data_IF_894452701137
#
_entry.id   IF_894452701137
#
_cell.length_a   1.000
_cell.length_b   1.000
_cell.length_c   1.000
_cell.angle_alpha   90.00
_cell.angle_beta   90.00
_cell.angle_gamma   90.00
#
_symmetry.space_group_name_H-M   'P 1'
#
loop_
_entity.id
_entity.type
_entity.pdbx_description
1 polymer ?
#
# COMPACT_ATOMS: atom_id res chain seq x y z
N UNK A 1 35.26 -8.69 -10.41
CA UNK A 1 34.09 -9.38 -9.76
C UNK A 1 33.21 -7.88 -9.71
N UNK A 2 32.00 -8.31 -9.75
CA UNK A 2 31.33 -7.54 -10.11
C UNK A 2 29.86 -7.59 -8.65
N UNK A 3 29.40 -6.16 -8.12
CA UNK A 3 28.96 -5.65 -6.94
C UNK A 3 27.09 -6.23 -6.73
N UNK A 4 26.43 -6.88 -6.53
CA UNK A 4 25.17 -6.86 -6.53
C UNK A 4 23.85 -6.05 -5.91
N UNK A 5 22.88 -6.05 -6.17
CA UNK A 5 21.80 -5.16 -5.59
C UNK A 5 20.67 -6.03 -5.01
N UNK A 6 20.03 -6.36 -4.49
CA UNK A 6 18.69 -7.63 -4.49
C UNK A 6 17.86 -6.39 -3.35
N UNK A 7 16.78 -6.82 -4.00
CA UNK A 7 15.00 -6.36 -3.39
C UNK A 7 15.06 -7.91 -2.49
N UNK A 8 14.89 -8.61 -1.42
CA UNK A 8 14.84 -9.50 -0.83
C UNK A 8 13.81 -9.62 0.20
N UNK A 9 13.04 -10.16 0.55
CA UNK A 9 12.09 -10.61 1.58
C UNK A 9 12.44 -11.91 2.86
N UNK A 10 12.70 -11.46 3.78
CA UNK A 10 13.58 -12.60 4.96
C UNK A 10 14.27 -13.20 4.54
N UNK A 11 15.45 -12.83 3.62
CA UNK A 11 16.58 -12.68 2.97
C UNK A 11 15.98 -13.70 1.43
N UNK A 12 14.83 -13.90 0.99
CA UNK A 12 15.09 -14.42 -0.24
C UNK A 12 14.75 -13.58 -1.30
N UNK A 13 15.58 -13.27 -2.66
CA UNK A 13 15.50 -12.76 -3.53
C UNK A 13 14.41 -12.41 -4.63
N UNK A 14 13.53 -11.27 -4.26
CA UNK A 14 12.56 -11.22 -5.34
C UNK A 14 13.29 -10.36 -6.86
N UNK A 15 14.28 -9.98 -6.39
CA UNK A 15 15.05 -8.89 -7.66
C UNK A 15 16.25 -8.88 -7.41
N UNK A 16 16.98 -9.24 -8.49
CA UNK A 16 18.50 -8.12 -8.22
C UNK A 16 18.92 -7.82 -9.47
N UNK A 17 19.99 -6.85 -9.32
CA UNK A 17 20.98 -6.43 -10.30
C UNK A 17 22.35 -6.28 -10.23
N UNK A 18 22.97 -6.28 -11.11
CA UNK A 18 24.82 -6.39 -11.18
C UNK A 18 25.14 -5.17 -11.86
N UNK A 19 26.01 -4.34 -11.30
CA UNK A 19 26.94 -3.51 -11.29
C UNK A 19 26.20 -2.48 -11.86
N UNK A 20 24.91 -2.20 -11.51
CA UNK A 20 24.02 -1.13 -12.10
C UNK A 20 22.77 -1.06 -10.44
N UNK A 21 21.87 -0.05 -10.62
CA UNK A 21 20.83 0.13 -9.61
C UNK A 21 19.78 -0.88 -9.97
N UNK A 22 19.39 -1.04 -11.39
CA UNK A 22 18.45 -1.93 -11.51
C UNK A 22 16.77 -1.02 -11.69
N UNK A 23 15.68 -1.66 -11.39
CA UNK A 23 14.41 -0.94 -10.80
C UNK A 23 14.77 -0.42 -9.07
N UNK A 24 14.47 1.11 -9.62
CA UNK A 24 14.77 1.77 -8.16
C UNK A 24 13.23 1.40 -7.37
N UNK A 25 13.42 0.92 -6.09
CA UNK A 25 12.86 0.28 -5.21
C UNK A 25 12.04 1.32 -4.27
N UNK A 26 12.91 2.22 -3.95
CA UNK A 26 13.36 3.32 -2.54
C UNK A 26 11.73 3.89 -2.23
N UNK A 27 10.49 3.78 -3.47
CA UNK A 27 9.12 4.07 -2.98
C UNK A 27 8.87 3.21 -1.91
N UNK A 28 9.00 2.02 -1.46
CA UNK A 28 9.00 1.21 -0.87
C UNK A 28 9.14 1.11 0.59
N UNK A 29 10.22 2.32 0.43
CA UNK A 29 10.70 2.65 2.13
C UNK A 29 10.50 4.64 2.05
N UNK A 30 10.64 4.73 3.54
CA UNK A 30 10.62 6.14 3.61
C UNK A 30 11.93 6.56 4.22
N UNK A 31 12.37 7.52 4.65
CA UNK A 31 13.70 7.99 4.87
C UNK A 31 14.32 7.62 6.58
N UNK A 32 13.40 7.11 7.02
CA UNK A 32 13.56 6.60 8.50
C UNK A 32 13.94 4.90 8.54
N UNK A 33 13.79 4.46 7.21
CA UNK A 33 14.24 2.99 7.47
C UNK A 33 15.47 2.34 6.94
N UNK A 34 16.69 3.42 6.74
CA UNK A 34 18.17 3.14 6.55
C UNK A 34 18.12 2.54 7.97
N UNK A 35 19.32 1.00 7.60
CA UNK A 35 19.29 0.36 8.83
C UNK A 35 21.21 -0.33 8.10
N UNK A 36 22.02 0.11 9.06
CA UNK A 36 23.46 -0.75 9.04
C UNK A 36 23.49 -1.91 9.16
N UNK A 37 23.23 -2.97 9.34
CA UNK A 37 23.38 -4.12 8.76
C UNK A 37 24.60 -4.84 9.82
N UNK A 38 24.89 -6.02 11.00
CA UNK A 38 25.61 -6.21 11.63
C UNK A 38 26.57 -6.55 10.64
N UNK A 39 27.53 -6.83 11.15
CA UNK A 39 28.89 -7.64 10.30
C UNK A 39 28.53 -9.09 10.63
N UNK A 40 28.50 -9.68 9.07
CA UNK A 40 28.73 -11.24 8.88
C UNK A 40 29.57 -11.84 9.69
N UNK A 41 29.64 -12.97 9.57
CA UNK A 41 30.84 -14.04 10.58
C UNK A 41 31.74 -13.84 9.68
N UNK A 42 32.30 -14.09 8.69
CA UNK A 42 32.83 -13.75 7.68
C UNK A 42 33.85 -12.55 7.64
N UNK A 43 32.72 -11.04 7.77
CA UNK A 43 33.36 -10.24 7.93
C UNK A 43 34.67 -9.71 9.44
N UNK A 44 33.59 -10.36 10.44
CA UNK A 44 34.35 -10.72 11.58
C UNK A 44 35.64 -11.20 11.47
N UNK A 45 35.75 -12.34 11.25
CA UNK A 45 36.70 -13.25 10.85
C UNK A 45 37.90 -12.45 9.47
N UNK A 46 37.95 -11.68 9.19
CA UNK A 46 38.76 -10.90 8.41
C UNK A 46 39.34 -9.58 9.09
N UNK A 47 38.89 -9.12 10.38
CA UNK A 47 39.62 -8.27 11.43
C UNK A 47 39.31 -6.75 10.96
N UNK A 48 38.06 -6.12 10.51
CA UNK A 48 38.14 -4.82 9.64
C UNK A 48 37.92 -3.98 10.55
N UNK A 49 37.67 -3.08 11.08
CA UNK A 49 37.26 -1.46 11.37
C UNK A 49 35.40 -1.40 11.16
N UNK A 50 34.62 -2.02 11.82
CA UNK A 50 32.98 -1.65 11.49
C UNK A 50 32.56 -0.47 11.41
N UNK A 51 33.75 0.61 12.07
CA UNK A 51 32.97 1.68 12.32
C UNK A 51 33.40 2.66 11.36
N UNK A 52 34.06 2.30 10.42
CA UNK A 52 34.64 3.14 9.20
C UNK A 52 33.48 3.87 8.66
N UNK A 53 33.43 4.71 8.11
CA UNK A 53 32.18 5.39 7.17
C UNK A 53 32.23 4.41 5.51
N UNK A 54 33.41 3.78 5.37
CA UNK A 54 32.58 3.21 3.84
C UNK A 54 32.26 1.55 4.84
N UNK A 55 32.15 1.38 5.81
CA UNK A 55 32.07 -0.05 6.35
C UNK A 55 31.02 -0.01 6.84
N UNK A 56 30.15 1.31 7.28
CA UNK A 56 28.89 1.65 7.22
C UNK A 56 28.22 1.60 6.13
N UNK A 57 28.42 2.71 5.10
CA UNK A 57 27.92 2.69 3.79
C UNK A 57 27.91 1.04 3.31
N UNK A 58 28.91 0.46 3.09
CA UNK A 58 28.95 -0.73 2.52
C UNK A 58 27.44 -1.89 3.37
N UNK A 59 27.45 -1.41 4.30
CA UNK A 59 26.60 -2.39 5.06
C UNK A 59 24.69 -1.74 5.55
N UNK A 60 24.71 -0.69 4.63
CA UNK A 60 23.57 0.28 5.29
C UNK A 60 22.80 -0.34 3.98
N UNK A 61 21.41 -0.97 4.24
CA UNK A 61 20.46 -1.27 3.35
C UNK A 61 19.02 -0.25 4.11
N UNK A 62 18.05 -0.60 2.95
CA UNK A 62 17.05 0.04 3.61
C UNK A 62 16.04 -1.10 4.27
N UNK A 63 14.82 -1.55 5.10
CA UNK A 63 14.44 -1.96 5.45
C UNK A 63 12.82 -1.76 6.11
N UNK A 64 12.13 -2.72 5.85
CA UNK A 64 11.07 -2.17 6.74
C UNK A 64 9.90 -3.06 6.83
N UNK A 65 9.08 -3.75 7.91
CA UNK A 65 8.45 -4.55 7.78
C UNK A 65 7.44 -4.89 6.63
N UNK A 66 7.38 -6.41 6.24
CA UNK A 66 6.56 -7.05 5.25
C UNK A 66 5.29 -6.46 5.52
N UNK A 67 4.21 -5.86 6.99
CA UNK A 67 3.05 -6.45 7.24
C UNK A 67 3.32 -4.56 6.92
N UNK A 68 3.83 -3.30 6.83
CA UNK A 68 3.68 -1.61 6.39
C UNK A 68 3.95 -2.16 5.26
N UNK A 69 4.81 -3.29 4.43
CA UNK A 69 5.19 -2.99 2.83
C UNK A 69 3.80 -2.95 1.75
N UNK A 70 2.87 -4.26 2.94
CA UNK A 70 1.61 -4.00 2.20
C UNK A 70 1.01 -3.02 1.46
N UNK A 71 1.13 -1.76 3.15
CA UNK A 71 -0.28 -0.92 2.79
C UNK A 71 0.47 0.11 1.86
N UNK A 72 1.68 0.16 1.44
CA UNK A 72 2.47 0.94 0.35
C UNK A 72 2.27 0.00 -1.35
N UNK A 73 2.43 -1.16 -1.31
CA UNK A 73 2.25 -1.75 -2.02
C UNK A 73 0.46 -1.41 -3.16
N UNK A 74 -0.19 -1.63 -2.05
CA UNK A 74 -1.81 -1.26 -2.38
C UNK A 74 -2.18 0.17 -2.55
N UNK A 75 -1.19 1.13 -2.18
CA UNK A 75 -1.05 2.45 -2.68
C UNK A 75 -0.65 2.33 -3.98
N UNK A 76 0.41 1.31 -4.28
CA UNK A 76 1.19 1.94 -5.71
C UNK A 76 0.92 0.79 -7.01
N UNK A 77 -0.86 0.19 -6.20
CA UNK A 77 -1.52 -0.61 -7.15
C UNK A 77 -1.10 -2.27 -7.41
N UNK A 78 0.09 -2.58 -6.60
CA UNK A 78 -0.29 -4.20 -6.55
C UNK A 78 -0.96 -4.54 -5.43
N UNK A 79 -2.48 -4.55 -5.62
CA UNK A 79 -3.37 -5.44 -5.17
C UNK A 79 -3.77 -6.59 -5.17
N UNK A 80 -4.26 -7.48 -3.98
CA UNK A 80 -4.33 -8.84 -4.55
C UNK A 80 -4.95 -9.24 -5.38
N UNK A 81 -6.14 -8.30 -5.64
CA UNK A 81 -6.66 -8.39 -6.94
C UNK A 81 -5.61 -8.16 -8.47
N UNK A 82 -5.25 -7.42 -8.59
CA UNK A 82 -3.96 -7.34 -9.55
C UNK A 82 -2.84 -8.10 -9.82
N UNK A 83 -2.72 -8.73 -8.42
CA UNK A 83 -1.78 -10.08 -8.48
C UNK A 83 -2.69 -11.37 -8.50
N UNK A 84 -3.70 -11.49 -8.48
CA UNK A 84 -4.82 -12.60 -9.22
C UNK A 84 -5.04 -12.32 -10.74
N UNK A 85 -5.01 -11.21 -11.12
CA UNK A 85 -5.01 -10.75 -12.59
C UNK A 85 -3.73 -11.38 -13.29
N UNK A 86 -2.66 -10.59 -12.57
CA UNK A 86 -1.31 -10.89 -13.74
C UNK A 86 -0.64 -12.56 -13.47
N UNK A 87 -1.62 -13.28 -12.80
CA UNK A 87 -0.92 -14.30 -12.50
C UNK A 87 -2.14 -15.40 -13.55
N UNK A 88 -3.34 -14.84 -13.59
CA UNK A 88 -4.08 -15.37 -14.39
C UNK A 88 -3.78 -14.76 -16.08
N UNK A 89 -2.98 -13.90 -16.37
CA UNK A 89 -2.93 -13.61 -17.90
C UNK A 89 -1.57 -14.41 -17.97
N UNK A 90 -0.64 -14.35 -17.11
CA UNK A 90 0.43 -15.48 -17.48
C UNK A 90 0.33 -16.37 -17.55
N UNK A 91 -0.82 -16.98 -16.70
CA UNK A 91 -1.05 -18.76 -16.93
C UNK A 91 -1.46 -18.68 -18.37
N UNK A 92 -2.65 -17.83 -18.75
CA UNK A 92 -3.30 -18.07 -20.43
C UNK A 92 -1.80 -17.88 -21.17
N UNK A 93 -1.07 -17.34 -21.24
CA UNK A 93 0.31 -17.31 -21.67
C UNK A 93 1.20 -17.99 -22.00
N UNK A 94 1.35 -18.81 -20.93
CA UNK A 94 2.14 -20.22 -20.53
C UNK A 94 1.49 -20.57 -21.29
N UNK A 95 -0.21 -20.98 -20.99
CA UNK A 95 -0.71 -22.03 -21.79
C UNK A 95 -0.63 -21.92 -23.53
N UNK A 96 -0.85 -21.05 -24.03
CA UNK A 96 -0.76 -20.51 -25.40
C UNK A 96 0.68 -21.08 -26.23
N UNK A 97 1.36 -20.78 -25.26
CA UNK A 97 3.38 -20.83 -25.72
C UNK A 97 3.43 -22.23 -25.74
N UNK A 98 2.62 -23.01 -24.68
CA UNK A 98 2.90 -24.27 -24.84
C UNK A 98 2.25 -25.11 -25.69
N UNK A 99 0.69 -24.84 -26.06
CA UNK A 99 0.11 -25.35 -27.26
C UNK A 99 0.69 -25.35 -28.45
N UNK A 100 1.18 -24.08 -28.61
CA UNK A 100 2.08 -23.88 -29.82
C UNK A 100 3.72 -24.18 -30.21
N UNK A 101 4.17 -24.40 -28.90
CA UNK A 101 5.55 -25.20 -29.31
C UNK A 101 5.33 -26.89 -29.09
N UNK A 102 4.37 -27.60 -28.39
CA UNK A 102 4.02 -28.45 -28.81
C UNK A 102 3.47 -28.65 -30.38
N UNK A 103 2.77 -27.99 -30.98
CA UNK A 103 2.59 -28.13 -32.23
C UNK A 103 3.29 -28.17 -33.03
N UNK A 104 4.51 -27.33 -33.14
CA UNK A 104 5.49 -26.99 -33.93
C UNK A 104 6.80 -27.99 -33.60
N UNK A 105 6.73 -28.52 -32.38
CA UNK A 105 8.16 -29.58 -31.73
C UNK A 105 7.45 -30.61 -30.98
N UNK A 106 6.61 -31.89 -31.82
CA UNK A 106 5.60 -32.62 -31.25
C UNK A 106 6.73 -33.58 -30.68
N UNK A 107 7.97 -33.89 -30.91
CA UNK A 107 8.64 -34.75 -30.11
C UNK A 107 9.63 -34.46 -29.14
N UNK A 108 9.31 -32.96 -28.86
CA UNK A 108 10.18 -32.32 -27.79
C UNK A 108 8.85 -31.91 -26.40
N UNK A 109 7.83 -32.19 -26.86
CA UNK A 109 6.81 -32.19 -25.86
C UNK A 109 6.51 -32.67 -24.56
N UNK A 110 6.25 -31.89 -23.70
CA UNK A 110 6.42 -32.67 -22.10
C UNK A 110 4.90 -33.05 -21.96
N UNK A 111 4.55 -33.74 -21.00
CA UNK A 111 3.51 -34.37 -20.55
C UNK A 111 2.22 -33.30 -19.81
N UNK A 112 1.32 -32.93 -20.58
CA UNK A 112 0.77 -32.00 -19.94
C UNK A 112 -0.30 -32.25 -18.43
N UNK A 113 0.34 -31.23 -17.63
CA UNK A 113 0.33 -30.96 -16.55
C UNK A 113 -0.97 -29.97 -16.40
N UNK A 114 -1.60 -29.74 -15.37
CA UNK A 114 -3.06 -29.07 -15.21
C UNK A 114 -2.38 -27.89 -14.67
N UNK A 115 -2.24 -26.51 -15.13
CA UNK A 115 -1.53 -25.95 -13.78
C UNK A 115 -2.13 -25.29 -12.95
N UNK A 116 -1.66 -25.15 -11.89
CA UNK A 116 -2.32 -24.78 -10.57
C UNK A 116 -2.88 -23.37 -10.63
N UNK A 117 -4.37 -22.88 -10.21
CA UNK A 117 -5.39 -22.16 -10.50
C UNK A 117 -4.69 -21.17 -9.26
N UNK A 118 -5.04 -20.03 -9.10
CA UNK A 118 -4.83 -18.83 -8.11
C UNK A 118 -5.26 -18.85 -6.63
N UNK A 119 -6.06 -19.41 -6.43
CA UNK A 119 -6.38 -20.00 -5.21
C UNK A 119 -5.86 -21.41 -4.57
N UNK A 120 -5.06 -21.86 -5.00
CA UNK A 120 -4.37 -23.01 -4.87
C UNK A 120 -3.06 -22.72 -4.73
N UNK A 121 -2.48 -21.28 -5.63
CA UNK A 121 -1.34 -21.11 -5.41
C UNK A 121 -1.10 -20.24 -4.28
N UNK A 122 -1.58 -19.37 -4.43
CA UNK A 122 -2.24 -17.86 -2.50
C UNK A 122 -2.06 -19.36 -1.64
N UNK A 123 -2.98 -20.03 -1.92
CA UNK A 123 -2.95 -21.74 -0.95
C UNK A 123 -1.73 -21.81 -0.62
N UNK A 124 -0.66 -22.14 -1.51
CA UNK A 124 0.40 -22.75 -1.20
C UNK A 124 1.50 -21.66 -0.43
N UNK A 125 1.49 -20.43 -1.10
CA UNK A 125 2.43 -19.63 -0.50
C UNK A 125 1.36 -19.48 1.21
N UNK A 126 0.49 -19.35 1.41
CA UNK A 126 0.22 -18.84 2.95
C UNK A 126 0.32 -19.94 3.59
N UNK A 127 0.46 -20.82 3.28
CA UNK A 127 1.12 -22.39 4.40
C UNK A 127 3.22 -22.42 4.69
N UNK A 128 3.61 -21.51 4.22
CA UNK A 128 5.19 -21.16 4.34
C UNK A 128 5.45 -19.74 5.40
N UNK A 129 6.12 -20.09 6.66
CA UNK A 129 6.25 -19.10 7.27
C UNK A 129 7.70 -18.90 6.86
N UNK A 130 8.46 -17.73 6.75
CA UNK A 130 9.76 -17.38 5.86
C UNK A 130 10.56 -17.90 6.75
N UNK A 131 10.76 -17.43 8.06
CA UNK A 131 11.44 -17.73 9.15
C UNK A 131 11.69 -19.24 9.38
N UNK A 132 10.79 -19.82 8.75
CA UNK A 132 11.27 -21.64 9.20
C UNK A 132 11.96 -22.30 7.78
N UNK A 133 11.83 -21.32 6.96
CA UNK A 133 12.94 -22.17 6.06
C UNK A 133 14.08 -21.70 6.24
N UNK A 134 14.76 -23.24 5.90
CA UNK A 134 16.54 -23.00 5.83
C UNK A 134 17.49 -22.27 5.16
N UNK A 135 17.84 -21.28 5.19
CA UNK A 135 18.74 -20.37 4.51
C UNK A 135 20.61 -20.83 4.54
N UNK A 136 20.71 -21.76 5.42
CA UNK A 136 22.24 -22.35 4.86
C UNK A 136 22.36 -23.07 3.69
N UNK A 137 23.67 -22.81 3.20
CA UNK A 137 24.21 -22.72 1.98
C UNK A 137 24.63 -24.29 2.14
N UNK A 138 23.40 -25.34 1.24
CA UNK A 138 23.72 -26.61 0.91
C UNK A 138 25.05 -26.68 0.08
N UNK A 139 26.04 -27.30 0.93
CA UNK A 139 27.56 -28.00 -0.38
C UNK A 139 27.55 -29.34 0.18
N UNK A 140 27.25 -30.07 -0.99
CA UNK A 140 27.05 -31.72 -0.93
C UNK A 140 27.71 -32.50 -2.35
N UNK A 141 28.63 -33.08 -2.27
CA UNK A 141 28.92 -33.82 -3.45
C UNK A 141 28.23 -34.54 -4.45
N UNK A 142 26.80 -34.67 -3.54
CA UNK A 142 26.27 -35.62 -4.30
C UNK A 142 25.06 -34.98 -5.10
N UNK A 143 24.91 -34.80 -5.78
CA UNK A 143 23.75 -34.17 -6.91
C UNK A 143 22.52 -34.03 -6.17
N UNK A 144 22.14 -35.84 -6.34
CA UNK A 144 20.68 -36.14 -5.73
C UNK A 144 20.33 -36.04 -4.11
N UNK A 145 21.48 -35.79 -3.17
CA UNK A 145 21.46 -35.68 -2.07
C UNK A 145 21.51 -34.18 -1.67
N UNK A 146 22.30 -33.10 -2.60
CA UNK A 146 22.26 -31.73 -2.88
C UNK A 146 20.94 -31.09 -3.06
N UNK A 147 20.09 -31.44 -4.15
CA UNK A 147 18.45 -31.39 -4.37
C UNK A 147 17.82 -31.93 -3.78
N UNK A 148 17.65 -32.52 -3.00
CA UNK A 148 17.22 -33.56 -2.13
C UNK A 148 17.16 -32.39 -0.64
N UNK A 149 18.45 -31.47 -0.22
CA UNK A 149 18.11 -31.02 1.19
C UNK A 149 17.98 -29.98 0.55
N UNK A 150 18.33 -28.92 -0.86
CA UNK A 150 17.52 -27.75 -1.27
C UNK A 150 16.21 -27.71 -1.25
N UNK A 151 15.54 -28.89 -1.81
CA UNK A 151 13.90 -29.08 -1.74
C UNK A 151 13.60 -28.76 -0.36
N UNK A 152 14.27 -29.48 0.62
CA UNK A 152 13.60 -28.97 1.73
C UNK A 152 12.63 -29.93 2.26
N UNK A 153 11.26 -29.26 2.77
CA UNK A 153 10.33 -30.05 2.56
C UNK A 153 9.30 -29.85 1.50
N UNK A 154 9.39 -28.97 0.21
CA UNK A 154 9.09 -29.15 -0.80
C UNK A 154 9.34 -30.48 -1.75
N UNK A 155 8.76 -31.60 -1.37
CA UNK A 155 8.66 -32.94 -1.70
C UNK A 155 7.49 -33.56 -2.65
N UNK A 156 6.41 -32.47 -2.63
CA UNK A 156 5.38 -33.00 -3.45
C UNK A 156 5.38 -32.78 -4.69
N UNK A 157 6.23 -33.89 -5.70
CA UNK A 157 6.71 -33.57 -7.59
C UNK A 157 5.30 -33.31 -8.02
N UNK A 158 4.08 -33.49 -7.62
CA UNK A 158 2.58 -33.69 -8.54
C UNK A 158 2.67 -32.61 -8.57
N UNK A 159 2.90 -31.87 -7.09
CA UNK A 159 1.80 -30.52 -6.70
C UNK A 159 2.73 -29.53 -7.32
N UNK A 160 4.29 -29.93 -7.12
CA UNK A 160 5.32 -28.67 -8.41
C UNK A 160 5.38 -28.40 -9.40
N UNK A 161 4.98 -29.56 -10.12
CA UNK A 161 4.37 -29.40 -11.39
C UNK A 161 3.15 -29.01 -12.21
N UNK A 162 2.95 -28.57 -11.28
CA UNK A 162 1.64 -27.84 -11.21
C UNK A 162 1.79 -26.13 -11.40
N UNK A 163 2.92 -25.82 -10.48
CA UNK A 163 3.35 -24.48 -10.77
C UNK A 163 3.34 -23.93 -12.06
N UNK A 164 3.09 -22.55 -12.25
CA UNK A 164 3.72 -22.27 -13.37
C UNK A 164 5.03 -21.84 -13.74
N UNK A 165 6.15 -22.06 -14.56
CA UNK A 165 6.96 -22.27 -15.07
C UNK A 165 8.43 -22.62 -13.71
N UNK A 166 7.85 -23.82 -13.40
CA UNK A 166 8.53 -25.00 -12.50
C UNK A 166 9.04 -25.40 -13.32
N UNK A 167 11.07 -25.48 -13.20
CA UNK A 167 11.69 -26.57 -13.93
C UNK A 167 11.94 -27.68 -12.70
N UNK A 168 12.36 -28.76 -13.02
CA UNK A 168 12.47 -29.45 -11.69
C UNK A 168 14.08 -29.44 -11.11
N UNK A 169 14.82 -28.46 -11.74
CA UNK A 169 16.30 -28.29 -10.95
C UNK A 169 16.65 -27.30 -10.21
N UNK A 170 15.55 -26.65 -9.58
CA UNK A 170 15.44 -25.18 -8.99
C UNK A 170 16.61 -24.46 -9.28
N UNK A 171 16.43 -23.95 -10.25
CA UNK A 171 18.01 -23.46 -11.08
C UNK A 171 18.51 -22.19 -10.71
N UNK A 172 19.49 -22.06 -10.07
CA UNK A 172 19.87 -21.30 -8.99
C UNK A 172 19.56 -21.22 -7.41
N UNK A 173 18.84 -22.27 -6.78
CA UNK A 173 18.95 -22.13 -5.12
C UNK A 173 19.80 -22.98 -4.83
N UNK A 174 19.66 -22.74 -3.93
CA UNK A 174 21.36 -23.44 -2.58
C UNK A 174 20.85 -23.43 -1.56
N UNK A 175 19.64 -23.46 -1.44
CA UNK A 175 18.94 -23.74 0.41
C UNK A 175 17.06 -23.80 0.07
N UNK A 176 16.72 -24.36 1.06
CA UNK A 176 14.90 -24.35 1.35
C UNK A 176 14.67 -23.41 0.97
N UNK A 177 15.15 -22.02 1.37
CA UNK A 177 14.37 -20.53 1.14
C UNK A 177 14.78 -20.29 -0.40
N UNK A 178 15.93 -20.58 -0.42
CA UNK A 178 15.85 -20.32 -2.16
C UNK A 178 15.58 -21.02 -3.07
N UNK A 179 14.76 -21.99 -2.46
CA UNK A 179 13.86 -23.24 -3.12
C UNK A 179 12.73 -22.68 -3.26
N UNK A 180 11.95 -22.33 -2.04
CA UNK A 180 10.97 -21.59 -2.03
C UNK A 180 10.76 -20.21 -2.86
N UNK A 181 11.98 -19.85 -3.01
CA UNK A 181 11.95 -18.09 -4.11
C UNK A 181 11.63 -18.92 -5.00
N UNK A 182 12.22 -20.07 -5.65
CA UNK A 182 12.33 -20.19 -7.30
C UNK A 182 10.94 -20.89 -7.49
N UNK A 183 10.55 -21.12 -6.29
CA UNK A 183 8.66 -21.68 -6.45
C UNK A 183 7.79 -20.30 -6.92
N UNK A 184 7.89 -19.46 -6.11
CA UNK A 184 6.99 -18.44 -5.88
C UNK A 184 7.16 -16.68 -6.55
N UNK A 185 8.38 -16.95 -7.15
CA UNK A 185 9.03 -15.75 -7.84
C UNK A 185 8.40 -15.52 -9.24
N UNK A 186 7.40 -16.01 -9.92
CA UNK A 186 6.70 -16.20 -11.30
C UNK A 186 5.72 -14.60 -11.97
N UNK A 187 6.27 -13.79 -10.87
CA UNK A 187 4.90 -12.33 -11.19
C UNK A 187 5.96 -11.54 -10.50
N UNK A 188 5.51 -9.97 -11.47
CA UNK A 188 6.28 -8.69 -10.48
C UNK A 188 6.50 -9.14 -9.37
N UNK A 189 8.12 -8.58 -8.78
CA UNK A 189 8.08 -8.57 -7.47
C UNK A 189 7.47 -8.17 -6.71
N UNK A 190 7.25 -7.31 -6.41
CA UNK A 190 6.00 -6.66 -5.91
C UNK A 190 4.80 -7.11 -5.69
N UNK A 191 4.32 -8.02 -6.71
CA UNK A 191 2.85 -8.72 -6.46
C UNK A 191 3.59 -10.23 -5.72
N UNK A 192 4.47 -10.47 -5.57
CA UNK A 192 4.41 -11.52 -5.08
C UNK A 192 5.25 -11.66 -3.59
N UNK A 193 5.56 -10.24 -2.90
CA UNK A 193 5.59 -10.05 -1.99
C UNK A 193 4.56 -9.29 -1.16
N UNK A 194 3.79 -8.99 -2.50
CA UNK A 194 1.77 -8.66 -1.53
C UNK A 194 1.35 -10.36 -1.56
N UNK A 195 1.67 -11.70 -2.45
CA UNK A 195 1.58 -12.39 -1.86
C UNK A 195 1.96 -13.06 -0.27
N UNK A 196 3.05 -13.09 -0.41
CA UNK A 196 3.80 -13.74 0.44
C UNK A 196 3.52 -13.20 2.02
N UNK A 197 2.82 -12.02 2.22
CA UNK A 197 2.23 -11.00 3.18
C UNK A 197 0.93 -11.83 3.98
N UNK A 198 0.48 -12.26 2.71
CA UNK A 198 -0.90 -13.11 3.35
C UNK A 198 -0.91 -14.26 4.07
N UNK A 199 -0.07 -14.70 4.51
CA UNK A 199 0.78 -15.46 5.57
C UNK A 199 0.88 -14.61 6.67
N UNK A 200 0.05 -14.10 7.58
CA UNK A 200 -0.26 -13.63 8.63
C UNK A 200 1.04 -13.19 9.71
N UNK A 201 1.77 -14.50 9.85
CA UNK A 201 3.30 -15.08 10.26
C UNK A 201 3.90 -14.27 9.76
N UNK A 202 4.33 -13.94 8.53
CA UNK A 202 4.93 -12.88 7.92
C UNK A 202 5.07 -11.52 8.07
N UNK A 203 4.22 -10.99 8.20
CA UNK A 203 4.21 -9.34 8.85
C UNK A 203 5.22 -9.36 9.61
N UNK A 204 5.97 -9.46 10.15
CA UNK A 204 7.45 -9.17 11.05
C UNK A 204 8.70 -9.01 10.26
N UNK A 205 8.53 -10.12 9.12
CA UNK A 205 9.76 -10.85 8.40
C UNK A 205 9.71 -8.95 7.62
N UNK A 206 11.61 -9.10 7.76
CA UNK A 206 11.65 -7.53 6.73
C UNK A 206 11.61 -7.53 4.94
N UNK A 207 11.06 -6.69 4.14
CA UNK A 207 11.37 -6.64 3.35
C UNK A 207 13.15 -5.35 2.87
N UNK A 208 14.02 -6.23 2.24
CA UNK A 208 15.48 -5.18 2.01
C UNK A 208 15.46 -4.88 1.17
N UNK A 209 16.04 -3.78 0.87
CA UNK A 209 16.60 -3.42 -0.71
C UNK A 209 18.56 -3.27 -0.19
N UNK A 210 19.28 -3.46 -0.93
CA UNK A 210 20.56 -3.79 -0.13
C UNK A 210 21.24 -3.06 -1.18
N UNK A 211 21.54 -1.91 -0.85
CA UNK A 211 22.37 -0.63 -2.00
C UNK A 211 23.58 -0.55 -1.58
N UNK A 212 24.20 -0.69 -0.20
CA UNK A 212 24.94 -0.40 0.39
C UNK A 212 26.42 -0.64 -0.11
N UNK A 213 26.64 -1.88 -0.34
CA UNK A 213 28.03 -2.57 -1.00
C UNK A 213 27.89 -1.70 -2.88
N UNK A 214 26.76 -1.83 -3.15
CA UNK A 214 26.96 -1.43 -4.84
C UNK A 214 27.02 0.66 -4.75
N UNK A 215 26.56 0.67 -4.26
CA UNK A 215 27.38 2.50 -3.61
C UNK A 215 28.86 2.52 -3.24
N UNK A 216 29.10 1.52 -2.24
CA UNK A 216 30.35 1.66 -1.53
C UNK A 216 31.33 1.43 -2.75
N UNK A 217 31.04 0.44 -3.63
CA UNK A 217 31.80 0.23 -4.46
C UNK A 217 31.92 1.11 -5.90
N UNK A 218 31.38 2.47 -5.66
CA UNK A 218 31.33 3.43 -6.67
C UNK A 218 30.08 2.58 -7.85
N UNK A 219 29.79 1.73 -8.17
CA UNK A 219 28.67 1.52 -9.34
C UNK A 219 27.10 2.36 -8.89
N UNK A 220 27.03 3.24 -8.11
CA UNK A 220 26.06 3.97 -8.14
C UNK A 220 26.11 5.07 -7.21
N UNK A 221 25.64 6.15 -6.85
CA UNK A 221 25.62 7.26 -6.26
C UNK A 221 25.02 7.24 -4.83
N UNK A 222 24.96 7.27 -3.66
CA UNK A 222 24.02 7.56 -2.86
C UNK A 222 22.79 8.54 -2.87
N UNK A 223 23.49 9.55 -3.80
CA UNK A 223 21.82 10.51 -3.78
C UNK A 223 20.73 9.65 -5.27
N UNK A 224 21.33 8.85 -5.47
CA UNK A 224 20.20 7.47 -6.41
C UNK A 224 19.80 6.99 -5.89
N UNK A 225 19.95 6.92 -4.51
CA UNK A 225 19.03 6.40 -3.14
C UNK A 225 17.57 6.83 -2.87
N UNK A 226 17.26 7.27 -3.99
CA UNK A 226 15.89 8.22 -3.34
C UNK A 226 14.34 7.72 -2.25
N UNK A 227 14.66 7.65 -1.31
CA UNK A 227 13.21 7.10 -0.36
C UNK A 227 12.13 8.14 -0.92
N UNK A 228 10.69 7.19 0.07
CA UNK A 228 9.84 7.82 0.04
C UNK A 228 8.61 8.00 -1.70
N UNK A 229 7.81 8.02 -1.56
CA UNK A 229 6.70 8.15 -2.45
C UNK A 229 7.06 8.81 -3.80
N UNK A 230 7.44 8.65 -4.74
CA UNK A 230 7.72 9.24 -6.22
C UNK A 230 6.62 10.34 -6.50
N UNK A 231 6.56 11.36 -7.12
CA UNK A 231 5.61 12.63 -7.17
C UNK A 231 4.37 11.85 -8.28
N UNK A 232 4.85 11.06 -8.88
CA UNK A 232 3.72 10.39 -9.89
C UNK A 232 2.96 9.23 -8.99
N UNK A 233 3.22 9.21 -8.14
CA UNK A 233 2.37 7.91 -7.28
C UNK A 233 2.06 8.72 -5.76
N UNK A 234 1.86 9.93 -5.96
CA UNK A 234 1.16 10.64 -4.55
C UNK A 234 0.01 11.08 -5.13
N UNK A 235 -1.00 11.07 -4.14
CA UNK A 235 -2.36 11.82 -4.35
C UNK A 235 -2.39 12.94 -3.91
N UNK A 236 -2.88 13.56 -4.84
CA UNK A 236 -3.48 15.07 -4.56
C UNK A 236 -4.84 15.21 -3.59
N UNK A 237 -4.98 15.20 -2.57
CA UNK A 237 -6.42 15.18 -1.91
C UNK A 237 -6.90 16.73 -1.80
N UNK A 238 -8.02 16.75 -2.17
CA UNK A 238 -9.16 17.84 -2.14
C UNK A 238 -9.87 17.79 -0.82
N UNK A 239 -10.02 18.74 -0.22
CA UNK A 239 -10.91 18.85 0.72
C UNK A 239 -11.79 20.34 0.78
N UNK A 240 -12.89 20.25 1.58
CA UNK A 240 -13.65 21.24 1.27
C UNK A 240 -13.21 22.30 2.05
N UNK A 241 -12.72 21.94 3.31
CA UNK A 241 -12.01 23.14 4.07
C UNK A 241 -10.39 22.56 4.53
N UNK A 242 -9.89 23.71 5.31
CA UNK A 242 -8.67 23.64 5.48
C UNK A 242 -8.77 22.83 6.65
N UNK A 243 -9.93 22.69 7.46
CA UNK A 243 -9.44 22.05 8.74
C UNK A 243 -9.77 20.64 8.85
N UNK A 244 -10.24 20.25 7.40
CA UNK A 244 -10.47 18.15 7.31
C UNK A 244 -9.23 18.26 6.71
N UNK A 245 -8.34 19.04 6.00
CA UNK A 245 -6.76 18.69 5.46
C UNK A 245 -6.31 18.26 6.63
N UNK A 246 -5.95 19.44 7.40
CA UNK A 246 -5.28 19.25 8.39
C UNK A 246 -5.84 18.16 9.60
N UNK A 247 -7.15 17.46 9.87
CA UNK A 247 -7.11 16.49 10.47
C UNK A 247 -7.03 14.96 10.00
N UNK A 248 -7.22 15.24 8.61
CA UNK A 248 -6.16 13.93 7.95
C UNK A 248 -5.11 13.84 7.56
N UNK A 249 -4.37 14.56 7.65
CA UNK A 249 -2.82 14.99 7.56
C UNK A 249 -2.49 14.40 8.75
N UNK A 250 -2.92 14.83 10.50
CA UNK A 250 -2.62 14.43 11.13
C UNK A 250 -3.06 12.68 11.94
N UNK A 251 -4.02 12.61 11.28
CA UNK A 251 -4.64 10.90 11.63
C UNK A 251 -3.74 10.31 10.89
N UNK A 252 -3.63 10.61 9.64
CA UNK A 252 -2.35 9.99 8.78
C UNK A 252 -0.95 9.81 9.47
N UNK A 253 -0.37 10.53 10.23
CA UNK A 253 0.79 10.81 10.83
C UNK A 253 0.56 9.92 12.23
N UNK A 254 -0.70 9.82 12.85
CA UNK A 254 -0.79 9.63 14.12
C UNK A 254 -1.02 7.74 13.83
N UNK A 255 -1.53 7.65 12.55
CA UNK A 255 -2.34 5.99 12.99
C UNK A 255 -1.20 5.37 11.28
N UNK A 256 -1.14 6.15 10.24
CA UNK A 256 -0.92 5.20 9.19
C UNK A 256 0.42 6.02 8.85
N UNK A 257 1.77 6.36 9.38
CA UNK A 257 2.63 7.03 9.34
C UNK A 257 3.85 6.45 7.89
N UNK A 258 3.44 4.86 8.27
CA UNK A 258 4.24 4.09 7.15
C UNK A 258 3.53 4.02 6.03
N UNK A 259 2.42 5.54 5.30
CA UNK A 259 2.23 5.65 4.35
C UNK A 259 1.64 7.12 3.98
N UNK A 260 2.23 7.76 4.90
CA UNK A 260 2.18 9.42 4.68
C UNK A 260 1.98 10.33 3.98
N UNK A 261 3.72 9.66 3.47
CA UNK A 261 3.92 10.27 2.24
C UNK A 261 3.60 10.08 0.92
N UNK A 262 2.61 9.58 0.59
CA UNK A 262 1.86 9.36 -0.75
C UNK A 262 0.60 10.31 -1.01
N UNK A 263 0.55 10.99 0.51
CA UNK A 263 -0.87 11.94 0.36
C UNK A 263 -0.44 13.12 0.35
N UNK A 264 -0.52 14.17 -0.32
CA UNK A 264 -0.27 15.82 -0.63
C UNK A 264 -1.76 16.39 -0.97
N UNK A 265 -1.88 17.00 0.47
CA UNK A 265 -3.24 17.62 0.65
C UNK A 265 -3.13 19.26 0.17
N UNK A 266 -3.84 19.48 -1.27
CA UNK A 266 -4.20 20.63 -1.32
C UNK A 266 -5.17 22.15 -0.58
N UNK A 267 -3.54 22.81 -0.28
CA UNK A 267 -4.53 23.78 0.72
C UNK A 267 -5.01 25.08 -0.47
N UNK A 268 -6.44 24.79 -0.30
CA UNK A 268 -7.52 25.91 -0.95
C UNK A 268 -7.30 26.99 -0.57
N UNK A 269 -6.55 27.69 1.02
CA UNK A 269 -6.36 28.86 1.55
C UNK A 269 -5.21 29.65 0.63
N UNK A 270 -4.21 29.36 0.54
CA UNK A 270 -2.78 30.02 -0.14
C UNK A 270 -2.59 30.29 -1.23
N UNK A 271 -3.48 31.38 -2.30
CA UNK A 271 -3.23 31.56 -3.52
C UNK A 271 -4.14 30.96 -4.77
N UNK A 272 -4.97 30.52 -4.10
CA UNK A 272 -5.72 30.64 -4.85
C UNK A 272 -7.37 30.79 -4.28
N UNK A 273 -8.87 31.54 -5.44
CA UNK A 273 -9.57 32.19 -5.13
C UNK A 273 -10.80 31.85 -4.62
N UNK A 274 -10.87 30.61 -4.19
CA UNK A 274 -12.52 29.47 -4.03
C UNK A 274 -12.29 28.56 -3.11
N UNK A 275 -12.87 29.15 -1.65
CA UNK A 275 -13.79 28.22 -0.41
C UNK A 275 -14.76 28.01 -0.68
N UNK A 276 -15.12 26.79 -0.17
CA UNK A 276 -16.37 25.62 0.12
C UNK A 276 -16.75 25.05 -0.98
N UNK A 277 -17.76 24.42 -0.74
CA UNK A 277 -18.13 22.92 -2.03
C UNK A 277 -18.63 23.22 -3.31
N UNK A 278 -19.24 24.66 -3.79
CA UNK A 278 -19.87 25.43 -4.94
C UNK A 278 -18.22 25.56 -5.63
N UNK A 279 -17.07 25.71 -5.38
CA UNK A 279 -15.85 26.02 -5.27
C UNK A 279 -14.99 24.56 -5.67
N UNK A 280 -15.08 24.12 -4.67
CA UNK A 280 -14.41 22.63 -5.21
C UNK A 280 -15.04 21.68 -6.54
N UNK A 281 -16.19 21.98 -6.62
CA UNK A 281 -17.27 21.86 -8.23
C UNK A 281 -16.48 21.63 -9.52
N UNK A 282 -16.11 23.71 -9.49
CA UNK A 282 -15.42 24.31 -10.59
C UNK A 282 -14.09 23.67 -10.24
N UNK A 283 -13.42 23.41 -9.36
CA UNK A 283 -11.98 23.13 -9.57
C UNK A 283 -11.92 21.75 -9.86
N UNK A 284 -12.91 21.03 -10.00
CA UNK A 284 -12.99 19.22 -10.35
C UNK A 284 -13.27 19.26 -11.92
N UNK A 285 -14.17 20.34 -12.45
CA UNK A 285 -14.70 20.25 -14.16
C UNK A 285 -13.38 21.10 -14.86
N UNK A 286 -12.68 22.05 -13.76
CA UNK A 286 -11.70 22.51 -14.52
C UNK A 286 -9.91 21.16 -14.47
N UNK A 287 -10.02 20.63 -13.85
CA UNK A 287 -9.11 19.86 -13.36
C UNK A 287 -9.46 18.74 -14.81
N UNK A 288 -10.64 18.16 -14.62
CA UNK A 288 -11.38 17.11 -16.27
C UNK A 288 -10.81 17.56 -17.41
N UNK A 289 -11.31 19.05 -17.60
CA UNK A 289 -11.44 19.91 -18.83
C UNK A 289 -10.20 20.44 -19.07
N UNK A 290 -9.08 19.96 -18.72
CA UNK A 290 -7.41 19.98 -18.74
C UNK A 290 -6.82 18.48 -19.20
N UNK A 291 -7.17 17.97 -18.68
CA UNK A 291 -6.80 16.46 -18.81
C UNK A 291 -5.47 16.33 -18.13
N UNK A 292 -5.45 16.77 -16.62
CA UNK A 292 -4.36 16.47 -15.53
C UNK A 292 -4.16 15.09 -15.60
N UNK A 293 -2.71 14.33 -15.13
CA UNK A 293 -2.28 13.48 -14.93
C UNK A 293 -2.60 12.77 -13.74
N UNK A 294 -2.16 14.26 -12.58
CA UNK A 294 -2.29 13.58 -11.50
C UNK A 294 -3.11 12.32 -10.94
N UNK A 295 -2.92 12.28 -10.18
CA UNK A 295 -3.93 10.95 -9.14
C UNK A 295 -4.35 11.99 -8.18
N UNK A 296 -6.11 11.99 -8.28
CA UNK A 296 -6.77 13.44 -7.38
C UNK A 296 -7.72 12.37 -6.79
N UNK A 297 -7.98 12.79 -5.55
CA UNK A 297 -9.64 12.33 -4.65
C UNK A 297 -9.75 13.55 -3.78
N UNK A 298 -10.96 13.85 -4.46
CA UNK A 298 -11.80 14.91 -3.83
C UNK A 298 -12.30 14.24 -2.76
N UNK A 299 -12.69 14.86 -0.97
CA UNK A 299 -13.06 14.61 -0.14
C UNK A 299 -14.17 15.33 0.34
N UNK A 300 -15.38 14.88 0.30
CA UNK A 300 -16.74 15.94 0.66
C UNK A 300 -17.16 15.46 2.29
N UNK A 301 -17.90 16.65 2.66
CA UNK A 301 -18.37 16.28 4.02
C UNK A 301 -19.58 15.24 3.96
N UNK A 302 -20.10 14.62 5.00
CA UNK A 302 -21.11 13.64 4.83
C UNK A 302 -22.31 14.65 5.67
N UNK A 303 -22.84 15.89 5.04
CA UNK A 303 -23.66 17.30 5.16
C UNK A 303 -24.34 17.29 3.84
N UNK A 304 -25.76 17.99 4.00
CA UNK A 304 -25.98 18.26 2.59
C UNK A 304 -25.62 18.86 1.34
N UNK A 305 -24.62 20.34 2.06
CA UNK A 305 -23.20 20.27 1.04
C UNK A 305 -22.68 20.05 0.61
N UNK A 306 -22.29 18.96 1.27
CA UNK A 306 -21.17 17.74 0.57
C UNK A 306 -21.57 16.45 -0.66
N UNK A 307 -22.99 16.05 0.26
CA UNK A 307 -23.64 15.33 -0.84
C UNK A 307 -23.68 16.05 -1.86
N UNK A 308 -24.56 16.94 -2.22
CA UNK A 308 -24.58 17.95 -3.21
C UNK A 308 -23.46 18.00 -4.32
N UNK A 309 -22.54 18.49 -3.77
CA UNK A 309 -21.48 18.46 -4.51
C UNK A 309 -20.51 17.45 -4.92
N UNK A 310 -20.86 15.95 -4.36
CA UNK A 310 -20.22 14.71 -4.46
C UNK A 310 -20.73 13.95 -5.80
N UNK A 311 -22.40 14.16 -5.96
CA UNK A 311 -23.46 14.19 -6.88
C UNK A 311 -23.02 14.96 -8.11
N UNK A 312 -22.99 16.50 -8.34
CA UNK A 312 -22.31 16.81 -9.35
C UNK A 312 -21.09 16.37 -9.85
N UNK A 313 -20.31 16.31 -8.86
CA UNK A 313 -18.93 16.21 -9.50
C UNK A 313 -18.73 14.72 -10.38
N UNK A 314 -19.51 14.07 -9.68
CA UNK A 314 -19.83 12.47 -9.98
C UNK A 314 -20.12 12.33 -11.60
N UNK A 315 -20.89 13.54 -11.76
CA UNK A 315 -21.52 14.11 -13.27
C UNK A 315 -20.30 14.46 -14.52
N UNK A 316 -19.33 14.87 -13.89
CA UNK A 316 -18.45 15.26 -14.69
C UNK A 316 -17.82 14.05 -15.76
N UNK A 317 -18.04 12.87 -15.28
CA UNK A 317 -17.26 12.01 -16.60
C UNK A 317 -16.16 12.04 -15.94
N UNK A 318 -15.48 11.32 -13.97
CA UNK A 318 -14.31 11.41 -13.89
C UNK A 318 -13.30 10.71 -14.94
N UNK A 319 -11.85 10.89 -14.95
CA UNK A 319 -11.13 10.09 -15.78
C UNK A 319 -10.41 9.45 -14.81
N UNK A 320 -9.71 7.63 -14.81
CA UNK A 320 -9.29 6.57 -14.07
C UNK A 320 -8.49 7.09 -12.82
N UNK A 321 -7.77 8.44 -13.02
CA UNK A 321 -7.32 8.96 -11.67
C UNK A 321 -7.55 9.81 -10.79
N UNK A 322 -8.94 10.03 -11.24
CA UNK A 322 -9.47 10.75 -9.97
C UNK A 322 -10.56 10.18 -9.61
N UNK A 323 -10.80 10.17 -8.82
CA UNK A 323 -11.71 9.86 -7.66
C UNK A 323 -12.51 11.09 -7.17
N UNK A 324 -14.06 10.47 -6.34
CA UNK A 324 -14.57 11.57 -5.43
C UNK A 324 -15.21 10.79 -4.38
N UNK A 325 -15.42 11.39 -2.76
CA UNK A 325 -15.83 10.31 -1.82
C UNK A 325 -16.43 11.60 -1.03
N UNK A 326 -17.34 11.33 -0.55
CA UNK A 326 -17.95 11.80 0.89
C UNK A 326 -17.28 10.87 1.98
N UNK A 327 -17.32 11.90 3.34
CA UNK A 327 -17.40 11.03 4.53
C UNK A 327 -18.32 10.18 4.76
N UNK A 328 -17.64 8.88 5.55
CA UNK A 328 -18.98 7.74 5.25
C UNK A 328 -19.81 7.62 6.54
N UNK A 329 -20.95 7.39 5.95
CA UNK A 329 -22.25 7.10 7.15
C UNK A 329 -21.51 5.98 8.51
N UNK A 330 -22.27 6.76 9.76
CA UNK A 330 -21.72 5.84 10.77
C UNK A 330 -22.98 5.66 11.27
N UNK A 331 -23.54 4.28 12.14
CA UNK A 331 -24.48 3.96 12.84
C UNK A 331 -24.56 5.05 14.06
N UNK A 332 -23.51 5.29 14.93
CA UNK A 332 -23.20 6.54 15.77
C UNK A 332 -24.12 7.66 15.37
N UNK A 333 -24.54 7.80 14.07
CA UNK A 333 -24.69 9.02 13.75
C UNK A 333 -26.33 9.25 13.68
N UNK A 334 -26.96 7.74 13.84
CA UNK A 334 -28.63 7.80 13.00
C UNK A 334 -29.36 7.95 14.42
N UNK A 335 -28.87 8.18 15.70
CA UNK A 335 -29.49 8.83 17.13
C UNK A 335 -28.67 9.64 17.35
N UNK A 336 -28.16 10.86 17.09
CA UNK A 336 -26.95 11.54 17.37
C UNK A 336 -28.04 13.03 18.27
N UNK A 337 -27.63 13.26 19.00
CA UNK A 337 -28.12 14.77 20.09
C UNK A 337 -27.98 16.00 18.96
N UNK A 338 -29.49 16.63 18.27
CA UNK A 338 -29.51 17.07 17.65
C UNK A 338 -30.40 18.72 18.17
N UNK A 339 -30.33 20.16 18.49
CA UNK A 339 -30.76 20.90 18.99
C UNK A 339 -31.41 21.71 18.03
N UNK A 340 -32.55 21.91 18.08
CA UNK A 340 -33.61 22.42 16.86
C UNK A 340 -34.31 23.77 17.76
N UNK A 341 -35.91 24.08 17.18
CA UNK A 341 -36.11 25.31 17.42
C UNK A 341 -37.57 24.55 18.65
N UNK A 342 -37.48 23.34 18.89
CA UNK A 342 -38.01 22.31 20.04
C UNK A 342 -37.60 21.85 20.51
N UNK A 343 -35.99 22.47 21.13
CA UNK A 343 -35.30 21.51 22.02
C UNK A 343 -34.25 20.72 21.34
N UNK A 344 -34.17 19.26 22.28
CA UNK A 344 -32.99 18.37 22.19
C UNK A 344 -33.53 17.23 21.72
N UNK A 345 -33.54 16.64 20.57
CA UNK A 345 -34.03 15.47 20.11
C UNK A 345 -32.76 14.64 19.29
N UNK A 346 -33.19 13.09 19.11
CA UNK A 346 -32.03 11.99 19.15
C UNK A 346 -32.29 12.04 17.26
N UNK A 347 -31.57 12.79 16.43
CA UNK A 347 -32.42 12.38 15.06
C UNK A 347 -31.18 11.53 14.25
N UNK A 348 -31.12 11.37 13.07
CA UNK A 348 -30.10 10.68 12.28
C UNK A 348 -29.57 11.75 11.33
N UNK A 349 -28.15 12.24 11.48
CA UNK A 349 -27.81 13.22 11.04
C UNK A 349 -26.29 12.83 9.57
N UNK A 350 -26.70 11.80 9.33
CA UNK A 350 -26.43 11.02 8.25
C UNK A 350 -26.41 11.75 7.15
N UNK A 351 -25.39 12.33 5.98
CA UNK A 351 -26.15 13.23 5.17
C UNK A 351 -26.56 14.50 5.05
N UNK A 352 -26.66 15.38 6.10
CA UNK A 352 -27.09 16.63 6.64
C UNK A 352 -26.61 17.16 7.91
N UNK A 353 -25.57 16.82 8.69
CA UNK A 353 -24.75 17.57 9.54
C UNK A 353 -23.51 16.95 9.85
N UNK A 354 -22.83 16.15 9.17
CA UNK A 354 -21.61 15.27 9.20
C UNK A 354 -20.07 15.61 8.59
N UNK A 355 -19.86 16.78 9.63
CA UNK A 355 -18.53 17.18 9.39
C UNK A 355 -17.60 16.17 9.72
N UNK A 356 -16.02 16.69 9.50
CA UNK A 356 -14.98 15.54 9.77
C UNK A 356 -14.78 15.42 11.13
N UNK A 357 -15.29 16.82 11.87
CA UNK A 357 -14.91 17.02 13.52
C UNK A 357 -15.79 15.93 13.92
N UNK A 358 -17.47 15.67 13.45
CA UNK A 358 -17.96 14.27 14.04
C UNK A 358 -17.30 12.62 14.07
N UNK A 359 -15.75 12.76 13.36
CA UNK A 359 -15.28 11.59 13.63
C UNK A 359 -13.90 11.30 14.45
N UNK A 360 -14.14 13.03 15.31
CA UNK A 360 -13.04 12.96 16.32
C UNK A 360 -13.87 12.08 17.66
N UNK A 361 -12.64 12.40 18.54
CA UNK A 361 -13.20 11.83 20.27
C UNK A 361 -14.52 12.56 20.59
N UNK A 362 -15.43 12.67 20.50
CA UNK A 362 -16.49 13.74 21.18
C UNK A 362 -16.65 13.73 22.61
N UNK A 363 -16.09 12.14 22.96
CA UNK A 363 -16.52 11.94 24.32
C UNK A 363 -15.27 12.26 25.42
N UNK A 364 -13.87 13.25 24.49
CA UNK A 364 -12.43 13.48 25.28
C UNK A 364 -12.66 14.35 25.36
N UNK A 365 -13.69 14.82 25.68
CA UNK A 365 -14.50 16.39 26.17
C UNK A 365 -14.44 16.74 27.56
N UNK A 366 -14.55 18.42 27.48
CA UNK A 366 -14.69 18.65 28.94
C UNK A 366 -16.30 19.28 29.00
N UNK A 367 -16.97 19.06 28.04
CA UNK A 367 -19.01 19.32 27.81
C UNK A 367 -19.47 17.76 28.11
N UNK A 368 -20.36 17.86 28.40
CA UNK A 368 -21.65 17.17 29.17
C UNK A 368 -22.13 16.06 27.62
N UNK A 369 -22.35 16.98 26.74
CA UNK A 369 -22.39 16.18 25.63
C UNK A 369 -22.42 16.60 24.43
N UNK A 370 -21.44 16.25 22.99
CA UNK A 370 -22.04 16.57 21.64
C UNK A 370 -23.39 16.53 21.25
N UNK A 371 -23.27 18.08 20.65
CA UNK A 371 -24.31 17.90 19.44
C UNK A 371 -24.65 18.39 18.67
N UNK A 372 -25.32 18.31 17.59
CA UNK A 372 -25.71 19.16 16.19
C UNK A 372 -26.54 20.08 16.54
N UNK A 373 -26.13 21.13 16.41
CA UNK A 373 -27.66 22.53 16.23
C UNK A 373 -28.00 22.70 14.88
N UNK A 374 -29.32 22.47 14.86
CA UNK A 374 -30.05 22.32 13.49
C UNK A 374 -30.14 24.30 12.92
N UNK A 375 -29.90 25.23 11.69
CA UNK A 375 -29.86 26.05 11.25
C UNK A 375 -30.87 26.25 10.08
N UNK A 376 -30.79 25.63 9.27
CA UNK A 376 -31.70 26.14 7.71
C UNK A 376 -32.26 25.33 7.14
N UNK A 377 -33.35 24.95 6.97
CA UNK A 377 -33.78 23.53 5.79
C UNK A 377 -33.64 23.92 4.35
N UNK A 378 -32.98 23.12 3.66
CA UNK A 378 -32.85 23.40 2.33
C UNK A 378 -33.96 22.16 1.29
N UNK A 379 -33.85 23.02 0.63
CA UNK A 379 -35.49 22.53 -0.10
C UNK A 379 -35.47 21.56 -0.82
N UNK A 380 -33.75 22.08 -1.75
CA UNK A 380 -33.29 20.92 -2.55
C UNK A 380 -33.35 19.24 -2.47
N UNK A 381 -32.39 19.43 -0.83
CA UNK A 381 -32.15 18.37 -0.25
C UNK A 381 -33.17 17.85 0.88
N UNK A 382 -34.38 18.19 0.97
CA UNK A 382 -35.48 18.03 1.56
C UNK A 382 -34.78 17.37 3.14
N UNK A 383 -34.36 18.79 3.34
CA UNK A 383 -33.52 18.40 4.95
C UNK A 383 -33.40 19.56 5.92
N UNK A 384 -32.99 19.75 6.87
CA UNK A 384 -32.74 20.67 7.87
C UNK A 384 -30.82 20.08 7.47
N UNK A 385 -30.13 21.25 7.80
CA UNK A 385 -28.66 21.38 7.47
C UNK A 385 -28.66 21.87 8.92
N UNK A 386 -27.02 21.54 9.87
CA UNK A 386 -26.83 21.73 10.96
C UNK A 386 -25.12 21.56 11.03
N UNK A 387 -24.79 22.23 11.98
CA UNK A 387 -23.09 22.27 12.96
C UNK A 387 -23.02 21.81 13.97
N UNK A 388 -21.91 20.71 14.09
CA UNK A 388 -21.31 20.24 15.14
C UNK A 388 -21.12 21.08 16.20
N UNK A 389 -21.92 21.48 17.54
CA UNK A 389 -21.10 22.74 18.22
C UNK A 389 -20.26 22.70 18.61
N UNK A 390 -19.19 23.74 19.31
CA UNK A 390 -17.90 23.79 19.72
C UNK A 390 -16.83 22.70 19.18
N UNK A 391 -17.23 22.79 17.50
CA UNK A 391 -16.09 22.09 16.36
C UNK A 391 -14.58 22.35 16.59
N UNK A 392 -14.62 23.67 17.28
CA UNK A 392 -13.17 24.05 17.05
C UNK A 392 -12.24 23.89 18.43
N UNK A 393 -13.02 23.53 19.32
CA UNK A 393 -12.60 22.34 20.45
C UNK A 393 -11.97 21.32 20.73
N UNK A 394 -12.66 19.94 19.92
CA UNK A 394 -12.40 18.75 19.42
C UNK A 394 -11.14 19.12 18.94
N UNK A 395 -11.23 20.03 17.73
CA UNK A 395 -10.05 19.93 16.68
C UNK A 395 -8.97 20.42 16.96
N UNK A 396 -8.71 21.36 18.47
CA UNK A 396 -7.72 22.07 19.06
C UNK A 396 -7.22 20.83 19.86
N UNK A 397 -8.22 20.02 20.52
CA UNK A 397 -7.80 18.56 20.94
C UNK A 397 -6.94 17.45 20.51
N UNK A 398 -7.73 17.36 19.31
CA UNK A 398 -6.99 16.54 18.58
C UNK A 398 -5.37 16.71 17.73
N UNK A 399 -5.23 17.91 17.67
CA UNK A 399 -4.14 18.74 17.05
C UNK A 399 -3.06 18.52 18.30
N UNK A 400 -3.51 18.52 19.59
CA UNK A 400 -2.52 18.56 20.53
C UNK A 400 -1.78 17.16 20.97
N UNK A 401 -2.68 15.87 20.08
CA UNK A 401 -2.06 14.61 20.47
C UNK A 401 -0.80 14.23 20.06
N UNK A 402 0.18 13.50 20.50
CA UNK A 402 1.06 13.04 20.21
C UNK A 402 1.45 11.43 20.49
N UNK A 403 2.06 10.71 19.76
CA UNK A 403 2.14 9.33 19.90
C UNK A 403 2.88 9.48 21.35
N UNK A 404 2.59 8.39 22.05
CA UNK A 404 3.26 7.92 23.29
C UNK A 404 2.96 8.45 24.42
N UNK A 405 1.81 9.61 24.26
CA UNK A 405 1.54 10.19 25.42
C UNK A 405 0.37 9.92 26.12
N UNK A 406 0.06 10.00 27.25
CA UNK A 406 -1.15 9.61 27.98
C UNK A 406 -2.40 9.92 27.38
N UNK A 407 -2.44 11.33 27.01
CA UNK A 407 -3.63 12.28 25.90
C UNK A 407 -3.84 10.93 24.78
N UNK A 408 -2.87 10.27 23.66
CA UNK A 408 -3.24 9.68 23.12
C UNK A 408 -3.28 8.11 23.30
N UNK A 409 -3.33 7.85 24.59
CA UNK A 409 -3.44 6.01 25.03
C UNK A 409 -5.17 6.36 25.22
N UNK A 410 -5.32 7.41 25.99
CA UNK A 410 -6.70 7.75 26.34
C UNK A 410 -7.68 7.62 24.71
N UNK A 411 -7.56 8.36 23.94
CA UNK A 411 -8.20 8.46 23.07
C UNK A 411 -8.98 7.64 22.06
N UNK A 412 -9.86 7.81 21.50
CA UNK A 412 -10.92 6.77 20.54
C UNK A 412 -10.39 6.82 19.31
N UNK A 413 -9.71 6.75 18.60
CA UNK A 413 -9.36 6.64 17.26
C UNK A 413 -10.38 6.38 16.08
N UNK A 414 -11.43 5.01 16.58
CA UNK A 414 -12.24 4.61 16.00
C UNK A 414 -13.16 4.91 14.86
N UNK A 415 -13.46 5.83 15.10
CA UNK A 415 -14.56 7.05 13.87
C UNK A 415 -13.43 7.21 13.12
N UNK A 416 -12.18 8.13 13.03
CA UNK A 416 -11.51 9.00 12.47
C UNK A 416 -10.53 7.46 11.65
N UNK A 417 -10.20 6.23 12.28
CA UNK A 417 -9.65 5.31 11.61
C UNK A 417 -10.20 4.71 10.50
N UNK A 418 -12.10 4.81 10.39
CA UNK A 418 -12.88 4.33 9.50
C UNK A 418 -12.70 5.28 8.17
N UNK A 419 -12.65 6.73 8.58
CA UNK A 419 -12.65 7.61 7.30
C UNK A 419 -11.08 7.55 6.68
N UNK A 420 -9.56 7.07 7.17
CA UNK A 420 -8.98 6.96 6.70
C UNK A 420 -8.66 5.79 5.83
N UNK A 421 -9.37 4.91 6.33
CA UNK A 421 -9.58 3.22 5.64
C UNK A 421 -10.48 3.47 3.97
N UNK A 422 -11.54 4.47 4.47
CA UNK A 422 -12.25 4.96 2.96
C UNK A 422 -11.21 5.92 2.46
N UNK A 423 -10.49 6.99 2.67
CA UNK A 423 -9.49 7.45 2.10
C UNK A 423 -8.68 6.60 1.65
N UNK A 424 -8.15 5.69 2.21
CA UNK A 424 -6.76 4.53 1.61
C UNK A 424 -6.99 3.85 0.33
N UNK A 425 -8.55 3.02 0.70
CA UNK A 425 -9.10 2.70 -0.15
C UNK A 425 -9.43 3.15 -1.81
N UNK A 426 -10.09 4.46 -1.35
CA UNK A 426 -10.84 5.20 -2.79
C UNK A 426 -9.04 6.17 -3.31
N UNK A 427 -7.92 6.15 -2.88
CA UNK A 427 -6.75 6.20 -3.37
C UNK A 427 -6.12 4.40 -4.27
N UNK A 428 -6.00 3.51 -3.24
CA UNK A 428 -5.82 2.56 -4.02
C UNK A 428 -6.78 1.80 -4.87
N UNK A 429 -7.77 2.38 -4.79
CA UNK A 429 -8.38 1.72 -6.04
C UNK A 429 -7.93 2.50 -7.82
N UNK A 430 -7.74 3.90 -7.41
CA UNK A 430 -7.16 4.72 -8.65
C UNK A 430 -5.79 3.79 -8.80
N UNK A 431 -5.10 3.45 -8.20
CA UNK A 431 -3.48 2.84 -9.00
C UNK A 431 -3.68 1.42 -9.30
N UNK A 432 -4.79 1.04 -8.55
CA UNK A 432 -5.23 -0.45 -9.02
C UNK A 432 -5.56 -0.82 -10.23
N UNK A 433 -6.85 0.45 -10.51
CA UNK A 433 -7.20 0.33 -11.77
C UNK A 433 -6.12 0.66 -12.82
N UNK A 434 -5.11 1.75 -12.54
CA UNK A 434 -4.19 2.05 -13.32
C UNK A 434 -3.38 0.74 -13.51
N UNK A 435 -2.66 -0.13 -12.59
CA UNK A 435 -1.96 -1.20 -12.55
C UNK A 435 -3.06 -2.34 -13.33
N UNK A 436 -4.24 -2.35 -13.14
CA UNK A 436 -4.63 -3.29 -13.85
C UNK A 436 -5.11 -2.65 -15.47
N UNK A 437 -4.85 -1.65 -16.12
CA UNK A 437 -4.62 -1.36 -17.43
C UNK A 437 -3.23 -1.89 -17.99
N UNK A 438 -2.28 -1.21 -17.09
CA UNK A 438 -0.73 -1.80 -17.77
C UNK A 438 -1.18 -3.68 -17.65
N UNK A 439 -1.48 -4.33 -16.92
CA UNK A 439 -1.23 -5.65 -17.14
C UNK A 439 -2.04 -6.02 -18.65
N UNK A 440 -3.19 -5.49 -18.69
CA UNK A 440 -4.03 -5.80 -20.09
C UNK A 440 -2.43 -5.39 -21.22
N UNK A 441 -1.92 -4.39 -20.98
CA UNK A 441 -1.06 -3.63 -22.14
C UNK A 441 0.16 -4.42 -22.35
N UNK A 442 0.45 -5.42 -20.51
CA UNK A 442 1.87 -6.06 -20.77
C UNK A 442 1.29 -7.18 -21.19
N UNK A 443 -0.13 -7.60 -21.19
CA UNK A 443 -0.18 -9.29 -21.73
C UNK A 443 -1.47 -8.84 -22.80
N UNK A 444 -1.00 -8.82 -24.03
CA UNK A 444 -1.84 -8.29 -24.85
C UNK A 444 -2.81 -9.49 -25.59
N UNK A 445 -4.01 -9.93 -25.62
CA UNK A 445 -4.49 -10.72 -26.47
C UNK A 445 -4.15 -11.24 -27.61
#
# INVERSE_FOLDING_TARGET
MGTEISLDVSGMTMCWSKNSLGIDHGGLFQSGDHYTAPPTAEEVDEGGDFNEPDSILFRTILRKPLGQIVHRLDLLGFTLENAEKEYNLMVKKLTIENDEFEKFYPEYAKPKVELMRFPEFINFIKNVNLKDLDSGFVNEDSPEKEKRLIRGRFTNEHLLRSIPHYTNDFDNAWSEKSAFGSLVNILHPYSVIRLLAENKNNSGEFVTWDYGALVSNGWANLKDIETNTRRHDKFLIATEGSSDSHILQKALRLLRHDIEDFFHFIDMKSGHPFPGTGNLIKFADGLVKIDIQNRIVFVLDNDCEGIEAYNKIRELALPQNINCVHLPDLPDFNEFPAIGPHGITKENINGRAVAIECYLDLTYSNYDEAKIRWSNYKKESDAYQGALENKDYYTKRFMKLNKGSKAYESYDFSKISIVLNELIKACSKISSDIRSKQLDDQYPD
#
